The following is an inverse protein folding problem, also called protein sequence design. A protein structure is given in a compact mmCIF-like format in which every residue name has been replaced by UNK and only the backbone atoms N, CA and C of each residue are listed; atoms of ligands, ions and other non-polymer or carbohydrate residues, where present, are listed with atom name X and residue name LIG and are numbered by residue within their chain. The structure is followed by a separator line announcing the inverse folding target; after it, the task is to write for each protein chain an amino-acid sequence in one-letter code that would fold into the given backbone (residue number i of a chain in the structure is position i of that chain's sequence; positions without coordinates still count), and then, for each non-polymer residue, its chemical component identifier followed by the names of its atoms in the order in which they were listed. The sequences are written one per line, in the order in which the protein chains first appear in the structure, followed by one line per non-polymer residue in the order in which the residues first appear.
data_IF_846296463454
#
_entry.id   IF_846296463454
#
_cell.length_a   1.000
_cell.length_b   1.000
_cell.length_c   1.000
_cell.angle_alpha   90.00
_cell.angle_beta   90.00
_cell.angle_gamma   90.00
#
_symmetry.space_group_name_H-M   'P 1'
#
loop_
_entity.id
_entity.type
_entity.pdbx_description
1 polymer ?
#
# COMPACT_ATOMS: atom_id res chain seq x y z
N UNK A 1 1.32 10.62 20.23
CA UNK A 1 0.03 10.13 19.85
C UNK A 1 -0.36 10.32 18.89
N UNK A 2 -0.36 11.56 18.41
CA UNK A 2 -0.69 12.39 16.81
C UNK A 2 0.23 11.67 15.52
N UNK A 3 1.35 11.37 15.80
CA UNK A 3 2.32 11.05 15.22
C UNK A 3 2.15 9.33 14.42
N UNK A 4 1.72 8.63 15.12
CA UNK A 4 1.29 7.15 14.56
C UNK A 4 -0.14 7.39 13.80
N UNK A 5 -1.07 8.54 14.31
CA UNK A 5 -2.16 8.49 13.34
C UNK A 5 -1.68 9.07 11.95
N UNK A 6 -0.90 10.00 11.64
CA UNK A 6 0.19 10.43 10.80
C UNK A 6 0.55 9.70 9.87
N UNK A 7 1.38 8.58 10.65
CA UNK A 7 2.20 7.69 9.93
C UNK A 7 1.17 6.42 9.25
N UNK A 8 0.03 6.14 10.20
CA UNK A 8 -1.18 5.44 9.15
C UNK A 8 -1.66 5.68 8.08
N UNK A 9 -2.05 7.26 8.35
CA UNK A 9 -2.44 8.00 7.03
C UNK A 9 -1.63 8.25 5.91
N UNK A 10 -0.64 8.10 6.22
CA UNK A 10 0.88 8.22 5.33
C UNK A 10 0.87 6.60 4.68
N UNK A 11 0.98 5.99 5.64
CA UNK A 11 1.05 4.28 5.28
C UNK A 11 -0.40 3.86 3.86
N UNK A 12 -1.75 4.65 4.12
CA UNK A 12 -3.14 4.02 3.73
C UNK A 12 -2.62 4.83 2.14
N UNK A 13 -1.81 6.23 2.53
CA UNK A 13 -1.50 6.92 1.49
C UNK A 13 -0.35 5.90 0.01
N UNK A 14 0.73 5.91 0.74
CA UNK A 14 1.35 4.89 0.13
C UNK A 14 0.93 3.42 -0.40
N UNK A 15 0.40 3.12 0.27
CA UNK A 15 -0.11 1.60 -0.39
C UNK A 15 -0.80 2.16 -1.80
N UNK A 16 -2.12 2.91 -1.99
CA UNK A 16 -2.73 3.47 -2.74
C UNK A 16 -1.76 3.85 -3.63
N UNK A 17 -0.48 4.55 -3.45
CA UNK A 17 0.19 5.25 -4.61
C UNK A 17 0.93 3.76 -5.23
N UNK A 18 1.21 2.65 -4.51
CA UNK A 18 1.54 1.65 -4.72
C UNK A 18 0.94 0.61 -5.90
N UNK A 19 -0.25 0.50 -5.52
CA UNK A 19 -1.59 0.09 -6.11
C UNK A 19 -1.39 0.85 -7.60
N UNK A 20 -1.89 1.88 -7.45
CA UNK A 20 -2.02 2.71 -8.62
C UNK A 20 -0.52 2.86 -9.57
N UNK A 21 0.46 2.90 -8.88
CA UNK A 21 1.84 2.20 -9.70
C UNK A 21 2.11 1.10 -10.38
N UNK A 22 1.57 -0.19 -9.97
CA UNK A 22 1.22 -1.09 -10.27
C UNK A 22 -0.20 -1.22 -11.68
N UNK A 23 -0.91 -0.41 -11.71
CA UNK A 23 -1.74 -0.30 -12.52
C UNK A 23 -1.83 0.53 -13.95
N UNK A 24 -0.83 1.69 -13.06
CA UNK A 24 -0.55 2.28 -14.38
C UNK A 24 0.94 1.86 -15.04
N UNK A 25 0.98 0.70 -15.21
CA UNK A 25 2.46 0.02 -15.85
C UNK A 25 1.87 0.56 -17.24
N UNK A 26 2.60 1.96 -18.13
CA UNK A 26 2.28 1.96 -19.34
C UNK A 26 3.05 1.22 -20.55
N UNK A 27 4.11 0.54 -20.07
CA UNK A 27 4.95 -0.22 -20.88
C UNK A 27 4.82 -1.85 -20.53
N UNK A 28 4.53 -2.26 -22.04
CA UNK A 28 3.91 -3.99 -21.88
C UNK A 28 5.14 -4.82 -22.03
N UNK A 29 6.23 -4.12 -21.70
CA UNK A 29 7.42 -5.44 -21.38
C UNK A 29 6.98 -6.32 -20.31
N UNK A 30 7.97 -7.40 -20.67
CA UNK A 30 7.33 -8.47 -19.50
C UNK A 30 7.94 -7.76 -17.85
N UNK A 31 9.42 -7.34 -17.83
CA UNK A 31 10.01 -6.82 -16.69
C UNK A 31 8.94 -5.73 -15.91
N UNK A 32 8.19 -4.75 -16.65
CA UNK A 32 7.31 -3.70 -16.17
C UNK A 32 5.84 -4.71 -15.55
N UNK A 33 5.49 -5.37 -16.74
CA UNK A 33 4.19 -6.47 -16.22
C UNK A 33 4.92 -7.59 -14.82
N UNK A 34 6.08 -7.70 -14.87
CA UNK A 34 6.25 -8.18 -13.24
C UNK A 34 6.27 -7.31 -12.96
N UNK A 35 6.71 -6.22 -12.13
CA UNK A 35 7.16 -5.10 -11.57
C UNK A 35 6.04 -4.79 -10.73
N UNK A 36 4.89 -4.11 -11.97
CA UNK A 36 3.47 -4.07 -11.54
C UNK A 36 2.61 -5.61 -10.68
N UNK A 37 3.08 -6.29 -11.04
CA UNK A 37 2.05 -7.55 -10.00
C UNK A 37 3.24 -7.55 -8.73
N UNK A 38 4.09 -7.79 -8.63
CA UNK A 38 4.77 -7.05 -7.28
C UNK A 38 4.00 -5.82 -6.36
N UNK A 39 4.45 -4.64 -7.02
CA UNK A 39 3.84 -3.69 -6.47
C UNK A 39 2.52 -3.56 -6.03
N UNK A 40 1.50 -4.06 -6.64
CA UNK A 40 -0.04 -4.59 -6.67
C UNK A 40 0.28 -5.22 -4.94
N UNK A 41 0.68 -6.69 -5.24
CA UNK A 41 0.67 -7.78 -4.19
C UNK A 41 1.01 -7.00 -3.06
N UNK A 42 2.87 -5.89 -2.61
CA UNK A 42 3.32 -5.54 -1.92
C UNK A 42 2.24 -3.80 -1.12
N UNK A 43 1.51 -3.68 -2.10
CA UNK A 43 0.17 -2.57 -2.23
C UNK A 43 -0.71 -3.11 -1.49
N UNK A 44 -1.40 -4.43 -1.76
CA UNK A 44 -2.42 -5.06 -0.92
C UNK A 44 -2.15 -5.54 0.54
N UNK A 45 -1.32 -6.01 0.14
CA UNK A 45 -0.32 -6.72 1.90
C UNK A 45 -0.24 -5.39 2.81
N UNK A 46 0.40 -4.49 2.79
CA UNK A 46 0.70 -3.16 3.84
C UNK A 46 -0.84 -2.60 3.62
N UNK A 47 -1.63 -2.45 3.12
CA UNK A 47 -3.06 -2.16 3.21
C UNK A 47 -3.61 -2.92 4.89
N UNK A 48 -3.43 -4.35 4.23
CA UNK A 48 -4.05 -5.19 4.93
C UNK A 48 -3.00 -5.08 6.61
N UNK A 49 -1.98 -4.65 6.51
CA UNK A 49 -1.12 -4.40 7.53
C UNK A 49 -1.42 -3.86 8.66
N UNK A 50 -1.88 -2.29 7.53
CA UNK A 50 -2.15 -1.13 8.21
C UNK A 50 -3.35 -0.83 8.81
N UNK A 51 -4.71 -1.43 8.21
CA UNK A 51 -5.69 -1.56 8.41
C UNK A 51 -6.02 -3.02 9.43
N UNK A 52 -5.17 -3.64 10.27
CA UNK A 52 -5.26 -4.63 10.72
C UNK A 52 -4.56 -3.77 12.01
N UNK A 53 -3.59 -3.28 12.22
CA UNK A 53 -2.87 -2.13 12.72
C UNK A 53 -3.85 -1.08 13.51
N UNK A 54 -4.38 0.00 12.67
CA UNK A 54 -5.30 1.10 12.82
C UNK A 54 -6.52 0.07 13.59
N UNK A 55 -7.07 -1.01 13.45
CA UNK A 55 -8.12 -1.38 14.18
C UNK A 55 -7.49 -1.98 15.47
N UNK A 56 -6.39 -2.47 15.85
CA UNK A 56 -6.01 -2.90 16.93
C UNK A 56 -5.78 -1.62 17.88
N UNK A 57 -5.17 -0.37 17.06
CA UNK A 57 -4.89 0.96 17.84
C UNK A 57 -6.19 1.33 18.16
N UNK A 58 -7.40 1.43 17.83
CA UNK A 58 -8.48 1.83 18.29
C UNK A 58 -9.30 1.28 19.12
N UNK A 59 -8.75 -0.02 19.71
CA UNK A 59 -9.49 -0.95 20.66
C UNK A 59 -8.82 -0.90 21.94
N UNK A 60 -7.58 0.10 21.77
CA UNK A 60 -7.07 0.32 23.56
C UNK A 60 -7.51 1.68 23.92
#
# INVERSE_FOLDING_TARGET
MKDNQLTYILLIIASILLILNGIFAFDHTIAMILMSLLFTIVGLTLFIVVFRLLIKDKKH
#
